data_IF_029874386606
#
_entry.id   IF_029874386606
#
_cell.length_a   1.000
_cell.length_b   1.000
_cell.length_c   1.000
_cell.angle_alpha   90.00
_cell.angle_beta   90.00
_cell.angle_gamma   90.00
#
_symmetry.space_group_name_H-M   'P 1'
#
loop_
_entity.id
_entity.type
_entity.pdbx_description
1 polymer ?
#
# COMPACT_ATOMS: atom_id res chain seq x y z
N UNK A 1 -7.10 13.55 -1.77
CA UNK A 1 -6.61 14.27 -0.73
C UNK A 1 -5.03 14.48 -1.16
N UNK A 2 -4.72 15.26 -1.27
CA UNK A 2 -3.15 15.62 -1.36
C UNK A 2 -2.39 15.70 0.49
N UNK A 3 -1.68 14.70 0.75
CA UNK A 3 -0.98 14.82 1.81
C UNK A 3 0.58 16.20 1.64
N UNK A 4 0.24 17.07 1.84
CA UNK A 4 1.90 17.77 1.57
C UNK A 4 2.34 17.08 2.60
N UNK A 5 3.33 16.53 2.66
CA UNK A 5 3.95 16.29 3.52
C UNK A 5 5.86 16.49 3.35
N UNK A 6 5.94 17.91 3.69
CA UNK A 6 7.13 18.26 4.20
C UNK A 6 8.28 17.47 4.93
N UNK A 7 8.07 16.39 4.29
CA UNK A 7 8.86 15.08 5.13
C UNK A 7 10.26 15.71 4.83
N UNK A 8 10.82 16.42 5.49
CA UNK A 8 12.07 17.30 5.02
C UNK A 8 13.17 15.95 5.20
N UNK A 9 14.49 15.96 4.31
CA UNK A 9 15.57 15.35 4.33
C UNK A 9 15.82 15.14 5.39
N UNK A 10 15.57 15.61 6.46
CA UNK A 10 15.95 15.51 8.16
C UNK A 10 15.87 14.50 8.79
N UNK A 11 14.57 13.74 8.60
CA UNK A 11 13.57 12.77 9.12
C UNK A 11 14.24 11.27 9.42
N UNK A 12 14.67 11.35 10.26
CA UNK A 12 14.88 9.23 10.37
C UNK A 12 14.17 8.53 9.42
N UNK A 13 14.90 8.15 9.12
CA UNK A 13 13.68 6.30 8.22
C UNK A 13 12.85 5.65 8.81
N UNK A 14 13.10 5.48 10.18
CA UNK A 14 11.74 5.06 10.86
C UNK A 14 10.98 6.21 11.24
N UNK A 15 10.57 7.14 10.97
CA UNK A 15 9.66 7.85 11.01
C UNK A 15 9.22 8.26 9.74
N UNK A 16 9.58 8.55 9.16
CA UNK A 16 8.98 8.56 7.47
C UNK A 16 8.39 7.59 7.30
N UNK A 17 8.79 6.20 7.76
CA UNK A 17 8.09 4.70 7.35
C UNK A 17 7.24 4.65 8.27
N UNK A 18 6.88 4.89 9.78
CA UNK A 18 6.20 5.16 10.71
C UNK A 18 4.29 5.82 9.97
N UNK A 19 5.16 7.62 9.74
CA UNK A 19 4.51 8.14 8.81
C UNK A 19 3.82 7.73 8.11
N UNK A 20 4.77 6.71 7.12
CA UNK A 20 3.75 6.53 5.48
C UNK A 20 3.09 5.60 5.36
N UNK A 21 3.18 4.54 6.59
CA UNK A 21 2.29 3.66 7.30
C UNK A 21 1.11 4.14 7.87
N UNK A 22 1.11 4.58 9.16
CA UNK A 22 -0.40 5.16 9.34
C UNK A 22 -1.04 6.31 8.09
N UNK A 23 -0.40 6.82 7.21
CA UNK A 23 -0.84 7.92 6.30
C UNK A 23 -1.89 6.57 5.27
N UNK A 24 -1.48 5.76 4.64
CA UNK A 24 -1.99 4.67 4.06
C UNK A 24 -2.80 3.87 4.71
N UNK A 25 -2.68 3.23 6.00
CA UNK A 25 -3.70 2.70 6.40
C UNK A 25 -4.80 3.25 7.03
N UNK A 26 -4.48 4.59 7.03
CA UNK A 26 -5.77 5.55 7.64
C UNK A 26 -6.65 5.96 6.38
N UNK A 27 -6.17 6.09 5.09
CA UNK A 27 -6.51 6.56 4.36
C UNK A 27 -7.38 5.17 3.68
N UNK A 28 -6.94 4.09 3.94
CA UNK A 28 -7.44 2.74 3.49
C UNK A 28 -8.90 2.46 4.03
N UNK A 29 -8.62 2.32 5.63
CA UNK A 29 -9.51 3.11 6.48
C UNK A 29 -10.94 3.24 6.21
N UNK A 30 -10.78 4.85 5.87
CA UNK A 30 -11.49 5.95 5.43
C UNK A 30 -12.29 5.33 4.29
N UNK A 31 -11.73 4.24 3.10
CA UNK A 31 -12.54 3.65 2.54
C UNK A 31 -13.17 2.73 2.47
N UNK A 32 -13.22 1.97 3.92
CA UNK A 32 -14.27 0.80 4.02
C UNK A 32 -15.84 1.15 4.03
N UNK A 33 -16.22 2.23 4.32
CA UNK A 33 -17.89 2.75 4.47
C UNK A 33 -18.28 2.36 2.84
N UNK A 34 -17.30 2.50 1.68
CA UNK A 34 -17.65 1.86 0.23
C UNK A 34 -17.91 0.75 -0.43
N UNK A 35 -17.44 0.04 0.67
CA UNK A 35 -17.17 -1.53 0.23
C UNK A 35 -18.31 -2.02 -0.55
N UNK A 36 -19.81 -1.41 -0.04
CA UNK A 36 -21.31 -2.14 -0.67
C UNK A 36 -21.51 -1.16 -1.89
N UNK A 37 -21.21 0.30 -2.01
CA UNK A 37 -21.26 1.23 -2.75
C UNK A 37 -20.37 0.97 -4.73
N UNK A 38 -18.84 0.78 -4.15
CA UNK A 38 -17.91 0.40 -4.96
C UNK A 38 -17.69 -0.97 -6.28
N UNK A 39 -18.23 -2.15 -5.58
CA UNK A 39 -18.14 -3.31 -5.95
C UNK A 39 -17.06 -3.57 -6.72
N UNK A 40 -16.09 -3.00 -6.29
CA UNK A 40 -14.87 -3.04 -7.15
C UNK A 40 -14.43 -4.85 -7.34
N UNK A 41 -13.80 -5.47 -8.70
CA UNK A 41 -12.82 -6.26 -8.20
C UNK A 41 -11.46 -6.63 -7.38
N UNK A 42 -10.94 -7.93 -7.33
CA UNK A 42 -9.46 -7.87 -6.64
C UNK A 42 -8.78 -7.51 -7.84
N UNK A 43 -7.77 -6.55 -6.50
CA UNK A 43 -6.94 -5.77 -7.19
C UNK A 43 -6.22 -6.82 -8.42
N UNK A 44 -5.51 -7.59 -7.80
CA UNK A 44 -4.95 -8.57 -8.98
C UNK A 44 -5.63 -9.41 -10.49
N UNK A 45 -7.37 -8.82 -9.93
CA UNK A 45 -7.94 -9.46 -11.26
C UNK A 45 -8.42 -8.51 -11.67
N UNK A 46 -8.42 -7.00 -11.22
CA UNK A 46 -8.91 -6.10 -11.94
C UNK A 46 -8.48 -4.89 -13.36
N UNK A 47 -7.09 -5.55 -13.90
CA UNK A 47 -6.88 -5.58 -14.80
C UNK A 47 -5.89 -4.09 -14.93
N UNK A 48 -5.73 -3.61 -13.37
CA UNK A 48 -4.79 -1.88 -12.95
C UNK A 48 -3.21 -2.40 -13.11
N UNK A 49 -2.84 -1.68 -13.79
CA UNK A 49 -1.46 -1.81 -13.86
C UNK A 49 -0.24 -0.79 -12.71
N UNK A 50 0.50 -1.23 -12.45
CA UNK A 50 1.51 -0.38 -11.88
C UNK A 50 2.30 0.96 -12.67
N UNK A 51 1.98 2.30 -12.42
CA UNK A 51 2.59 3.44 -13.03
C UNK A 51 3.21 4.48 -11.99
N UNK A 52 4.25 5.00 -12.26
CA UNK A 52 4.69 5.80 -11.05
C UNK A 52 3.75 7.21 -11.49
N UNK A 53 3.92 8.02 -10.52
CA UNK A 53 2.62 9.43 -10.57
C UNK A 53 3.62 10.43 -11.43
N UNK A 54 3.04 10.88 -11.96
CA UNK A 54 3.75 12.24 -12.88
C UNK A 54 4.69 13.21 -11.94
N UNK A 55 4.51 13.42 -10.74
CA UNK A 55 5.00 13.95 -9.81
C UNK A 55 5.49 13.17 -8.81
N UNK A 56 5.67 11.96 -9.48
CA UNK A 56 6.91 11.25 -8.26
C UNK A 56 8.78 12.43 -8.34
N UNK A 57 9.13 12.55 -6.78
CA UNK A 57 9.91 13.34 -6.60
C UNK A 57 9.86 15.10 -6.61
N UNK A 58 8.58 15.35 -6.34
CA UNK A 58 8.21 16.79 -6.02
C UNK A 58 8.37 17.22 -4.74
N UNK A 59 7.27 16.09 -3.56
CA UNK A 59 7.00 16.48 -2.14
C UNK A 59 6.07 15.86 -1.96
N UNK A 60 4.95 15.43 -2.78
CA UNK A 60 3.54 15.79 -2.75
C UNK A 60 3.65 14.25 -2.98
N UNK A 61 3.05 13.83 -2.21
CA UNK A 61 1.97 12.39 -2.35
C UNK A 61 0.79 13.07 -2.38
N UNK A 62 0.38 12.23 -3.66
CA UNK A 62 -1.19 11.60 -4.12
C UNK A 62 -2.13 10.72 -3.63
N UNK A 63 -2.87 10.04 -2.59
CA UNK A 63 -3.45 8.86 -2.41
C UNK A 63 -4.72 8.62 -3.09
N UNK A 64 -4.67 7.80 -4.11
CA UNK A 64 -5.86 7.73 -5.22
C UNK A 64 -7.29 6.56 -4.04
N UNK A 65 -7.98 7.03 -4.10
CA UNK A 65 -9.11 6.46 -4.00
C UNK A 65 -9.08 4.64 -4.29
N UNK A 66 -9.57 3.63 -4.42
CA UNK A 66 -9.71 2.67 -4.69
C UNK A 66 -10.45 2.38 -6.28
N UNK A 67 -11.21 3.18 -6.12
CA UNK A 67 -12.18 3.71 -6.89
C UNK A 67 -12.28 4.02 -8.25
N UNK A 68 -11.25 5.58 -7.66
CA UNK A 68 -10.60 6.19 -9.41
C UNK A 68 -9.37 5.42 -9.90
N UNK A 69 -8.58 4.55 -8.60
CA UNK A 69 -7.03 3.75 -9.36
C UNK A 69 -8.18 2.64 -10.37
N UNK A 70 -9.10 2.19 -9.93
CA UNK A 70 -9.76 1.24 -10.93
C UNK A 70 -10.47 1.38 -11.84
N UNK A 71 -10.84 3.14 -11.81
CA UNK A 71 -11.50 3.85 -12.81
C UNK A 71 -10.26 4.21 -14.38
N UNK A 72 -9.51 4.43 -13.72
CA UNK A 72 -8.07 4.98 -14.34
C UNK A 72 -7.50 3.67 -15.00
N UNK A 73 -6.84 2.95 -14.21
CA UNK A 73 -6.34 1.77 -14.39
C UNK A 73 -5.53 1.28 -14.18
N UNK A 74 -4.58 2.87 -13.50
CA UNK A 74 -3.13 2.42 -12.97
C UNK A 74 -2.88 2.71 -11.31
N UNK A 75 -2.24 2.98 -11.13
CA UNK A 75 -1.54 3.54 -9.64
C UNK A 75 0.07 3.41 -9.32
N UNK A 76 0.39 4.01 -8.33
CA UNK A 76 1.78 3.42 -7.70
C UNK A 76 2.09 2.98 -6.72
N UNK A 77 2.72 2.88 -6.09
CA UNK A 77 2.64 1.55 -4.78
C UNK A 77 1.89 2.04 -3.85
N UNK A 78 1.58 3.26 -3.61
CA UNK A 78 0.44 4.22 -2.57
C UNK A 78 -0.67 3.52 -2.75
N UNK A 79 -1.11 3.82 -4.00
CA UNK A 79 -2.54 3.00 -4.54
C UNK A 79 -2.47 1.78 -4.53
N UNK A 80 -1.85 0.85 -4.76
CA UNK A 80 -2.17 -0.10 -5.27
C UNK A 80 -2.38 -0.89 -3.65
N UNK A 81 -1.09 -0.21 -2.96
CA UNK A 81 -1.01 -0.87 -1.53
C UNK A 81 -2.41 -0.57 -0.92
N UNK A 82 -3.21 0.91 -1.10
CA UNK A 82 -4.24 1.41 -0.49
C UNK A 82 -5.48 0.41 -0.83
N UNK A 83 -5.58 0.16 -2.16
CA UNK A 83 -6.32 -0.77 -3.22
C UNK A 83 -6.54 -2.43 -2.73
N UNK A 84 -5.29 -2.88 -1.83
CA UNK A 84 -5.44 -4.38 -1.67
C UNK A 84 -5.56 -4.01 -0.04
N UNK A 85 -5.20 -3.06 0.80
CA UNK A 85 -5.21 -3.58 2.14
C UNK A 85 -6.73 -3.24 2.18
N UNK A 86 -7.97 -2.10 1.64
CA UNK A 86 -8.93 -1.97 1.89
C UNK A 86 -9.93 -3.07 1.43
N UNK A 87 -8.98 -3.78 -0.02
CA UNK A 87 -10.06 -5.21 -0.47
C UNK A 87 -9.84 -6.41 0.53
N UNK A 88 -8.41 -7.04 1.85
CA UNK A 88 -8.52 -7.70 2.29
C UNK A 88 -9.53 -7.14 3.68
N UNK A 89 -9.25 -6.05 4.04
CA UNK A 89 -10.30 -5.42 5.47
C UNK A 89 -11.35 -5.72 5.22
N UNK A 90 -11.96 -5.19 3.99
CA UNK A 90 -13.35 -5.38 3.57
C UNK A 90 -13.93 -7.66 3.60
N UNK A 91 -12.85 -8.19 3.34
CA UNK A 91 -13.00 -9.85 3.41
C UNK A 91 -13.14 -10.19 5.08
N UNK A 92 -12.41 -9.50 5.83
CA UNK A 92 -12.14 -9.46 7.38
C UNK A 92 -10.91 -10.18 6.94
N UNK A 93 -9.78 -10.02 6.39
CA UNK A 93 -8.32 -10.55 6.55
C UNK A 93 -7.78 -9.32 7.08
N UNK A 94 -6.92 -9.81 8.14
CA UNK A 94 -5.77 -9.08 8.50
C UNK A 94 -5.00 -8.71 7.62
N UNK A 95 -4.33 -7.62 7.78
CA UNK A 95 -3.47 -7.03 6.77
C UNK A 95 -2.86 -5.93 7.42
N UNK A 96 -1.24 -5.68 7.14
CA UNK A 96 -0.49 -4.27 7.40
C UNK A 96 -0.24 -3.45 6.57
N UNK A 97 0.36 -1.84 6.11
CA UNK A 97 1.20 -1.75 5.54
C UNK A 97 2.46 -1.92 6.01
N UNK A 98 3.16 -2.21 5.18
CA UNK A 98 4.91 -2.66 5.13
C UNK A 98 5.65 -1.68 4.45
N UNK A 99 6.57 -0.90 4.84
CA UNK A 99 7.81 0.28 4.51
C UNK A 99 8.71 -0.38 4.76
N UNK A 100 9.47 -0.27 3.31
CA UNK A 100 11.03 -0.47 3.30
C UNK A 100 11.17 0.84 2.83
N UNK A 101 12.98 0.87 2.50
CA UNK A 101 13.92 1.87 1.72
C UNK A 101 14.91 1.37 0.33
N UNK A 102 14.60 1.42 -0.86
CA UNK A 102 15.38 1.25 -1.44
C UNK A 102 15.82 2.36 -2.08
N UNK A 103 17.03 2.34 -2.38
CA UNK A 103 18.09 3.44 -3.12
C UNK A 103 17.84 4.82 -2.36
N UNK A 104 17.28 4.67 -1.06
CA UNK A 104 16.71 6.27 0.13
C UNK A 104 15.67 6.61 -0.37
N UNK A 105 14.13 5.80 -1.12
CA UNK A 105 13.22 5.98 -1.29
C UNK A 105 12.34 4.74 -0.63
N UNK A 106 11.24 5.53 -0.21
CA UNK A 106 10.17 4.45 0.73
C UNK A 106 9.25 3.82 -0.03
N UNK A 107 9.01 2.28 -0.02
CA UNK A 107 8.78 1.70 -1.17
C UNK A 107 7.63 1.10 -0.11
N UNK A 108 6.51 0.97 -0.56
CA UNK A 108 5.63 -0.12 0.34
C UNK A 108 4.88 -1.03 -0.13
N UNK A 109 4.77 -2.43 0.92
CA UNK A 109 4.11 -3.26 0.41
C UNK A 109 3.07 -4.20 1.60
N UNK A 110 2.17 -5.12 1.64
CA UNK A 110 1.21 -5.64 2.22
C UNK A 110 2.28 -6.94 3.43
N UNK A 111 2.27 -6.51 4.00
CA UNK A 111 2.62 -7.56 5.07
C UNK A 111 0.90 -8.89 5.45
N UNK A 112 0.67 -9.58 4.98
CA UNK A 112 -0.71 -10.62 5.57
C UNK A 112 -0.52 -11.26 7.07
N UNK A 113 -1.81 -11.22 7.27
CA UNK A 113 -1.77 -11.71 9.07
C UNK A 113 -1.40 -12.98 9.27
N UNK A 114 -2.17 -12.84 10.42
CA UNK A 114 -1.53 -14.46 11.74
C UNK A 114 -1.56 -15.37 10.89
N UNK A 115 -2.56 -15.62 9.60
CA UNK A 115 -2.75 -17.28 8.69
C UNK A 115 -1.45 -17.62 8.00
N UNK A 116 -0.49 -16.42 8.04
CA UNK A 116 0.94 -16.58 7.86
C UNK A 116 2.11 -17.00 9.24
N UNK A 117 1.96 -16.97 9.54
CA UNK A 117 2.29 -17.70 11.02
C UNK A 117 3.42 -19.15 10.94
N UNK A 118 4.74 -19.07 10.13
CA UNK A 118 5.47 -20.48 10.39
C UNK A 118 5.95 -20.59 11.84
N UNK A 119 5.98 -21.75 12.06
CA UNK A 119 6.33 -22.09 13.69
C UNK A 119 7.55 -21.72 13.85
N UNK A 120 7.22 -21.08 15.37
CA UNK A 120 8.76 -20.12 15.81
C UNK A 120 8.92 -18.77 15.71
N UNK A 121 7.92 -18.22 15.00
CA UNK A 121 7.79 -17.06 14.28
C UNK A 121 6.84 -16.17 15.80
N UNK A 122 7.26 -14.72 16.14
CA UNK A 122 6.62 -14.07 17.64
C UNK A 122 5.47 -13.53 16.62
N UNK A 123 4.98 -12.44 17.27
CA UNK A 123 3.43 -12.20 16.82
C UNK A 123 3.55 -11.64 15.33
N UNK A 124 4.74 -10.98 15.03
CA UNK A 124 4.66 -10.31 13.45
C UNK A 124 5.93 -11.37 12.83
N UNK A 125 5.23 -11.96 11.91
CA UNK A 125 6.01 -12.45 10.79
C UNK A 125 6.92 -11.68 10.16
N UNK A 126 7.53 -11.95 10.11
CA UNK A 126 9.02 -10.80 8.88
C UNK A 126 9.61 -12.02 7.92
N UNK A 127 8.88 -13.31 7.42
CA UNK A 127 9.09 -13.94 6.40
C UNK A 127 8.90 -13.30 5.15
N UNK A 128 9.42 -13.78 3.86
CA UNK A 128 9.22 -13.36 2.78
C UNK A 128 7.97 -13.90 2.11
N UNK A 129 6.95 -14.91 2.79
CA UNK A 129 5.90 -15.04 2.37
C UNK A 129 4.44 -14.81 3.14
N UNK A 130 4.77 -14.03 3.88
CA UNK A 130 3.44 -13.53 4.24
C UNK A 130 3.87 -11.97 3.67
N UNK A 131 4.65 -11.37 2.97
CA UNK A 131 4.95 -10.05 2.44
C UNK A 131 4.33 -10.05 1.05
N UNK A 132 3.72 -9.73 0.34
CA UNK A 132 3.04 -9.38 -0.96
C UNK A 132 3.62 -7.84 -1.54
N UNK A 133 4.03 -7.83 -2.69
CA UNK A 133 4.50 -6.77 -2.94
C UNK A 133 3.27 -5.73 -4.44
N UNK A 134 2.14 -5.25 -3.90
CA UNK A 134 1.45 -5.19 -5.47
C UNK A 134 1.97 -4.58 -6.38
N UNK A 135 2.86 -3.17 -6.22
CA UNK A 135 3.18 -2.92 -7.37
C UNK A 135 3.87 -3.85 -8.10
N UNK A 136 5.20 -4.58 -7.78
CA UNK A 136 5.70 -6.19 -8.49
C UNK A 136 4.51 -6.86 -9.62
N UNK A 137 3.58 -7.19 -8.65
CA UNK A 137 2.50 -8.00 -9.17
C UNK A 137 1.92 -7.47 -10.21
N UNK A 138 1.70 -6.08 -10.03
CA UNK A 138 0.93 -5.39 -10.74
C UNK A 138 1.58 -5.25 -12.10
N UNK A 139 2.81 -5.33 -12.53
CA UNK A 139 3.46 -5.36 -13.49
C UNK A 139 4.91 -3.97 -12.94
N UNK A 140 5.44 -3.56 -11.89
CA UNK A 140 6.79 -3.02 -11.60
C UNK A 140 7.69 -4.08 -11.51
N UNK A 141 9.33 -3.24 -11.99
CA UNK A 141 10.15 -4.35 -12.61
C UNK A 141 10.39 -4.57 -10.75
N UNK A 142 11.33 -5.61 -10.29
CA UNK A 142 11.39 -6.26 -8.87
C UNK A 142 12.81 -5.51 -8.64
N UNK A 143 13.09 -4.52 -7.65
CA UNK A 143 14.22 -4.11 -7.14
C UNK A 143 15.32 -5.09 -7.44
#
# INVERSE_FOLDING_TARGET
>A
MNICTDIGKEWPDEYVAWFVKCAIEGFARGCLPMARVWRLPPLYQSGIRFQPEPNHGTGSEEFALPALTFERKWGDCDDLVIYRLWELWCAGEPATCAVIFIDNQEHVRVRRGPQHRPRGHTNICQCEGCIEDPAVICGARAA
#
